data_IF_971013546066
#
_entry.id   IF_971013546066
#
_cell.length_a   1.000
_cell.length_b   1.000
_cell.length_c   1.000
_cell.angle_alpha   90.00
_cell.angle_beta   90.00
_cell.angle_gamma   90.00
#
_symmetry.space_group_name_H-M   'P 1'
#
loop_
_entity.id
_entity.type
_entity.pdbx_description
1 polymer ?
#
# COMPACT_ATOMS: atom_id res chain seq x y z
N UNK A 1 -37.07 0.09 17.51
CA UNK A 1 -36.00 1.22 17.80
C UNK A 1 -34.67 -0.17 17.85
N UNK A 2 -33.98 -0.03 16.64
CA UNK A 2 -33.13 -0.63 16.58
C UNK A 2 -31.34 -0.38 17.12
N UNK A 3 -31.15 -0.54 18.63
CA UNK A 3 -29.69 -0.16 18.89
C UNK A 3 -28.63 -0.58 17.99
N UNK A 4 -27.83 0.70 17.39
CA UNK A 4 -26.75 0.50 16.68
C UNK A 4 -25.78 -0.02 17.67
N UNK A 5 -25.16 -1.36 17.80
CA UNK A 5 -24.05 -1.59 18.53
C UNK A 5 -22.62 -0.82 17.98
N UNK A 6 -21.88 0.02 18.62
CA UNK A 6 -20.39 1.00 18.45
C UNK A 6 -19.57 0.18 19.55
N UNK A 7 -19.75 -1.08 19.46
CA UNK A 7 -18.03 -1.57 19.82
C UNK A 7 -17.13 -1.12 18.68
N UNK A 8 -16.38 -0.57 19.79
CA UNK A 8 -14.83 -0.42 19.06
C UNK A 8 -13.54 -1.91 18.98
N UNK A 9 -13.77 -2.24 18.06
CA UNK A 9 -13.22 -3.21 17.62
C UNK A 9 -11.42 -3.34 18.26
N UNK A 10 -11.11 -4.32 19.02
CA UNK A 10 -9.63 -3.61 19.58
C UNK A 10 -8.76 -4.66 18.69
N UNK A 11 -7.84 -3.61 18.00
CA UNK A 11 -6.90 -4.17 17.38
C UNK A 11 -5.87 -3.03 16.29
N UNK A 12 -6.44 -1.84 16.67
CA UNK A 12 -5.38 -0.48 16.03
C UNK A 12 -4.67 -0.43 16.30
N UNK A 13 -3.48 -1.18 16.91
CA UNK A 13 -2.23 -0.74 16.81
C UNK A 13 -1.75 0.17 15.45
N UNK A 14 -1.73 1.71 15.99
CA UNK A 14 -1.12 2.83 15.16
C UNK A 14 0.06 2.59 15.49
N UNK A 15 1.14 1.72 14.41
CA UNK A 15 2.30 1.74 14.15
C UNK A 15 2.63 3.08 13.66
N UNK A 16 3.45 4.03 14.64
CA UNK A 16 3.77 5.38 14.17
C UNK A 16 4.77 5.23 12.91
N UNK A 17 4.34 5.41 12.08
CA UNK A 17 5.08 5.82 10.92
C UNK A 17 6.36 7.18 11.17
N UNK A 18 7.25 7.02 11.15
CA UNK A 18 8.19 7.88 10.82
C UNK A 18 8.22 8.16 9.36
N UNK A 19 7.83 9.76 9.34
CA UNK A 19 7.64 10.09 8.10
C UNK A 19 8.36 9.99 7.63
N UNK A 20 9.84 10.57 7.78
CA UNK A 20 11.40 10.33 7.30
C UNK A 20 11.69 8.81 6.47
N UNK A 21 11.01 7.86 7.12
CA UNK A 21 11.49 6.49 6.40
C UNK A 21 11.58 6.34 4.48
N UNK A 22 12.25 6.28 3.72
CA UNK A 22 12.13 6.54 2.38
C UNK A 22 10.94 5.25 2.11
N UNK A 23 10.69 5.78 1.28
CA UNK A 23 9.17 5.02 0.51
C UNK A 23 9.37 3.78 -0.06
N UNK A 24 10.40 3.18 -0.28
CA UNK A 24 10.95 2.07 -0.39
C UNK A 24 10.97 0.92 0.12
N UNK A 25 11.67 1.67 1.42
CA UNK A 25 11.97 0.62 2.70
C UNK A 25 10.62 0.33 3.29
N UNK A 26 9.46 1.45 3.44
CA UNK A 26 7.87 1.49 3.32
C UNK A 26 7.30 0.33 2.97
N UNK A 27 7.14 0.62 1.85
CA UNK A 27 6.77 -0.76 0.71
C UNK A 27 6.84 -1.98 1.12
N UNK A 28 8.00 -2.34 1.41
CA UNK A 28 8.91 -3.51 1.21
C UNK A 28 8.25 -3.86 2.89
N UNK A 29 8.30 -3.05 3.84
CA UNK A 29 7.87 -3.10 5.30
C UNK A 29 6.14 -3.52 5.68
N UNK A 30 5.94 -3.06 4.43
CA UNK A 30 4.40 -3.38 4.46
C UNK A 30 4.00 -4.53 3.61
N UNK A 31 5.27 -5.32 2.28
CA UNK A 31 5.11 -6.47 2.70
C UNK A 31 4.65 -6.40 0.70
N UNK A 32 4.55 -4.93 0.22
CA UNK A 32 4.68 -4.77 -0.99
C UNK A 32 5.86 -4.59 -2.00
N UNK A 33 6.02 -6.17 -2.73
CA UNK A 33 6.91 -6.03 -3.87
C UNK A 33 6.62 -5.11 -4.91
N UNK A 34 8.00 -4.49 -5.77
CA UNK A 34 7.86 -3.34 -6.47
C UNK A 34 6.61 -4.28 -7.85
N UNK A 35 6.72 -5.22 -8.22
CA UNK A 35 5.87 -5.80 -8.98
C UNK A 35 3.86 -5.77 -8.47
N UNK A 36 3.97 -6.68 -6.96
CA UNK A 36 2.82 -5.80 -6.69
C UNK A 36 2.07 -4.64 -6.90
N UNK A 37 3.17 -3.70 -6.50
CA UNK A 37 2.86 -1.95 -6.52
C UNK A 37 2.40 -1.86 -7.73
N UNK A 38 3.11 -2.28 -8.74
CA UNK A 38 2.81 -1.99 -10.22
C UNK A 38 1.52 -2.50 -10.98
N UNK A 39 0.94 -3.65 -10.49
CA UNK A 39 -0.19 -4.30 -10.74
C UNK A 39 -1.06 -3.19 -10.09
N UNK A 40 -1.36 -3.01 -8.72
CA UNK A 40 -1.89 -2.07 -7.56
C UNK A 40 -2.59 -1.00 -8.48
N UNK A 41 -1.06 -0.27 -9.13
CA UNK A 41 -0.95 1.20 -9.90
C UNK A 41 -2.06 1.05 -11.30
N UNK A 42 -1.62 -0.07 -11.65
CA UNK A 42 -2.26 -0.68 -13.35
C UNK A 42 -1.15 -0.16 -14.19
N UNK A 43 0.52 0.20 -13.51
CA UNK A 43 1.33 0.66 -14.26
C UNK A 43 2.80 -0.68 -14.63
N UNK A 44 3.44 -0.37 -15.31
CA UNK A 44 5.02 -1.69 -15.60
C UNK A 44 5.62 -1.32 -14.94
N UNK A 45 6.41 -2.48 -14.18
CA UNK A 45 7.03 -2.64 -12.84
C UNK A 45 8.35 -0.98 -12.73
N UNK A 46 8.82 -1.39 -13.91
CA UNK A 46 9.45 -0.25 -14.31
C UNK A 46 9.54 1.49 -14.00
N UNK A 47 7.95 1.56 -13.79
CA UNK A 47 7.69 2.67 -13.99
C UNK A 47 7.72 3.05 -12.35
N UNK A 48 7.28 2.19 -11.22
CA UNK A 48 7.27 2.32 -9.96
C UNK A 48 8.49 1.94 -9.88
N UNK A 49 9.21 1.65 -9.53
CA UNK A 49 11.14 1.55 -9.78
C UNK A 49 11.44 3.15 -9.74
N UNK A 50 10.91 3.50 -10.78
CA UNK A 50 11.46 5.28 -11.11
C UNK A 50 10.59 6.22 -10.39
N UNK A 51 9.37 6.15 -10.26
CA UNK A 51 8.49 6.85 -8.99
C UNK A 51 9.41 7.32 -7.84
N UNK A 52 8.95 5.79 -7.45
CA UNK A 52 10.20 5.40 -5.73
C UNK A 52 11.33 6.33 -5.24
N UNK A 53 12.16 6.12 -6.63
CA UNK A 53 13.43 7.22 -6.83
C UNK A 53 13.16 8.83 -6.99
N UNK A 54 11.73 9.14 -7.51
CA UNK A 54 11.77 10.63 -7.66
C UNK A 54 11.78 10.99 -9.63
N UNK A 55 12.42 9.81 -9.91
CA UNK A 55 12.80 10.48 -11.34
C UNK A 55 11.57 11.03 -12.22
N UNK A 56 10.74 11.23 -12.26
CA UNK A 56 9.39 12.01 -12.69
C UNK A 56 9.34 13.25 -11.81
N UNK A 57 9.99 13.37 -11.16
CA UNK A 57 9.90 15.01 -10.51
C UNK A 57 10.81 14.72 -9.16
N UNK A 58 10.93 16.02 -8.05
CA UNK A 58 11.56 15.96 -6.72
C UNK A 58 11.47 14.96 -6.14
N UNK A 59 10.39 14.05 -6.07
CA UNK A 59 9.76 13.26 -5.02
C UNK A 59 8.68 12.73 -5.47
N UNK A 60 8.54 11.46 -4.74
CA UNK A 60 7.54 9.69 -5.01
C UNK A 60 5.80 10.71 -5.81
N UNK A 61 5.43 10.36 -6.36
CA UNK A 61 4.30 11.11 -6.61
C UNK A 61 3.05 10.47 -5.66
N UNK A 62 2.06 11.53 -5.38
CA UNK A 62 1.29 11.14 -4.09
C UNK A 62 0.19 10.26 -4.40
N UNK A 63 -0.17 9.61 -5.54
CA UNK A 63 -1.04 8.54 -5.69
C UNK A 63 -0.09 7.60 -5.13
N UNK A 64 1.11 6.88 -5.47
CA UNK A 64 2.03 6.35 -4.79
C UNK A 64 1.85 6.11 -3.79
N UNK A 65 2.01 7.25 -2.77
CA UNK A 65 2.70 7.47 -1.47
C UNK A 65 1.12 6.88 -0.98
N UNK A 66 0.01 7.35 -1.20
CA UNK A 66 -1.64 6.96 -0.51
C UNK A 66 -1.46 5.68 -1.09
N UNK A 67 -1.43 4.86 -1.88
CA UNK A 67 -1.18 3.23 -2.45
C UNK A 67 -0.81 2.64 -1.32
N UNK A 68 0.70 3.02 -0.78
CA UNK A 68 1.11 2.49 -0.23
C UNK A 68 0.30 2.20 1.21
N UNK A 69 0.38 3.82 1.87
CA UNK A 69 -0.49 4.00 3.37
C UNK A 69 -1.63 3.21 3.31
N UNK A 70 -2.48 2.88 1.94
CA UNK A 70 -3.56 2.26 2.07
C UNK A 70 -3.24 1.08 2.84
N UNK A 71 -2.46 0.31 2.21
CA UNK A 71 -1.99 -0.95 2.19
C UNK A 71 -1.73 -1.35 3.67
N UNK A 72 -0.69 -0.56 3.97
CA UNK A 72 -0.43 -0.46 5.38
C UNK A 72 -1.61 -0.78 6.57
N UNK A 73 -2.58 -0.17 6.11
CA UNK A 73 -4.03 -0.11 6.93
C UNK A 73 -4.56 -1.03 6.91
N UNK A 74 -4.51 -1.77 5.68
CA UNK A 74 -5.08 -2.81 5.40
C UNK A 74 -4.78 -4.16 6.33
N UNK A 75 -6.38 -4.91 7.22
CA UNK A 75 -5.96 -6.21 7.63
C UNK A 75 -5.03 -7.15 6.88
N UNK A 76 -4.24 -7.87 7.31
CA UNK A 76 -3.49 -9.39 6.73
C UNK A 76 -4.25 -9.86 5.48
N UNK A 77 -5.58 -10.41 5.79
CA UNK A 77 -6.82 -11.04 5.01
C UNK A 77 -6.76 -10.29 3.96
N UNK A 78 -7.07 -8.98 3.79
CA UNK A 78 -7.47 -7.94 2.74
C UNK A 78 -6.31 -7.72 1.75
N UNK A 79 -5.11 -7.90 2.35
CA UNK A 79 -3.87 -7.75 1.87
C UNK A 79 -3.42 -9.19 1.17
N UNK A 80 -3.61 -10.37 1.30
CA UNK A 80 -4.22 -11.34 0.54
C UNK A 80 -5.05 -11.65 -0.33
N UNK A 81 -5.84 -10.79 -0.32
CA UNK A 81 -6.80 -10.61 -1.31
C UNK A 81 -6.45 -9.81 -2.97
N UNK A 82 -6.40 -8.26 -2.21
CA UNK A 82 -5.73 -7.72 -3.09
C UNK A 82 -4.31 -8.11 -3.87
N UNK A 83 -3.46 -9.06 -3.00
CA UNK A 83 -2.52 -9.52 -3.83
C UNK A 83 -3.11 -10.76 -4.75
N UNK A 84 -3.95 -11.42 -4.76
CA UNK A 84 -4.17 -12.59 -5.42
C UNK A 84 -5.22 -11.59 -6.52
N UNK A 85 -5.82 -10.50 -6.51
CA UNK A 85 -6.92 -9.61 -7.78
C UNK A 85 -5.31 -9.42 -8.25
N UNK A 86 -4.36 -8.91 -7.85
CA UNK A 86 -3.56 -8.36 -8.77
C UNK A 86 -2.44 -9.20 -9.46
N UNK A 87 -2.42 -10.54 -9.03
CA UNK A 87 -1.92 -11.84 -9.84
C UNK A 87 -2.48 -12.33 -10.64
N UNK A 88 -4.25 -11.60 -10.88
CA UNK A 88 -4.70 -12.25 -12.05
C UNK A 88 -5.29 -11.25 -13.47
N UNK A 89 -4.65 -10.09 -13.00
CA UNK A 89 -4.52 -9.05 -14.13
C UNK A 89 -3.43 -9.21 -15.01
N UNK A 90 -2.41 -9.96 -14.65
CA UNK A 90 -1.18 -10.34 -15.92
C UNK A 90 -1.81 -11.45 -16.78
N UNK A 91 -2.79 -12.38 -16.15
CA UNK A 91 -2.99 -13.40 -16.98
C UNK A 91 -4.08 -12.59 -18.77
#
# INVERSE_FOLDING_TARGET
>A
MTLISCAPEPGRILLVAMDDEPWQQRAKRAGLTQKRLAALLGVAPNTVSRQLRGQFGSEVPRYVKTVIRAYEMLPQREREELSRLAESDEE
#
